data_IF_265772792614
#
_entry.id   IF_265772792614
#
_cell.length_a   1.000
_cell.length_b   1.000
_cell.length_c   1.000
_cell.angle_alpha   90.00
_cell.angle_beta   90.00
_cell.angle_gamma   90.00
#
_symmetry.space_group_name_H-M   'P 1'
#
loop_
_entity.id
_entity.type
_entity.pdbx_description
1 polymer ?
#
# COMPACT_ATOMS: atom_id res chain seq x y z
N UNK A 1 2.39 -4.65 -23.36
CA UNK A 1 3.48 -5.42 -22.35
C UNK A 1 2.75 -6.56 -22.28
N UNK A 2 3.20 -7.78 -22.05
CA UNK A 2 2.31 -9.47 -21.59
C UNK A 2 2.98 -8.57 -19.82
N UNK A 3 1.78 -9.46 -19.04
CA UNK A 3 1.55 -9.92 -17.60
C UNK A 3 3.03 -9.98 -17.26
N UNK A 4 3.78 -11.24 -17.48
CA UNK A 4 4.76 -11.54 -17.35
C UNK A 4 5.94 -10.47 -17.42
N UNK A 5 6.18 -9.91 -18.62
CA UNK A 5 7.13 -8.45 -18.16
C UNK A 5 6.89 -7.55 -17.04
N UNK A 6 5.58 -7.01 -17.17
CA UNK A 6 5.10 -5.87 -16.02
C UNK A 6 5.14 -6.95 -14.33
N UNK A 7 5.42 -8.14 -14.29
CA UNK A 7 5.81 -8.97 -13.37
C UNK A 7 7.75 -8.97 -13.30
N UNK A 8 8.27 -9.04 -13.75
CA UNK A 8 9.83 -8.99 -13.79
C UNK A 8 10.17 -7.76 -13.76
N UNK A 9 9.50 -6.58 -14.80
CA UNK A 9 9.73 -5.40 -14.82
C UNK A 9 9.65 -4.30 -13.32
N UNK A 10 8.59 -4.74 -12.88
CA UNK A 10 8.28 -3.74 -11.76
C UNK A 10 9.01 -3.72 -10.35
N UNK A 11 9.35 -2.28 -10.24
CA UNK A 11 9.92 -2.28 -8.93
C UNK A 11 9.19 -0.81 -8.65
N UNK A 12 9.89 -0.64 -7.43
CA UNK A 12 9.53 0.40 -5.91
C UNK A 12 9.86 1.89 -6.91
N UNK A 13 9.37 2.73 -7.05
CA UNK A 13 9.60 4.23 -7.71
C UNK A 13 9.43 5.44 -6.02
N UNK A 14 10.39 5.73 -5.76
CA UNK A 14 10.83 6.66 -4.73
C UNK A 14 10.42 8.00 -4.99
N UNK A 15 10.58 8.49 -6.10
CA UNK A 15 9.90 9.88 -6.81
C UNK A 15 9.05 9.74 -7.48
N UNK A 16 8.01 10.28 -7.30
CA UNK A 16 6.75 10.17 -7.62
C UNK A 16 5.59 11.52 -7.87
N UNK A 17 5.18 11.16 -9.08
CA UNK A 17 4.75 12.96 -9.56
C UNK A 17 3.52 13.09 -10.23
N UNK A 18 2.48 13.64 -11.04
CA UNK A 18 1.22 13.55 -11.89
C UNK A 18 2.07 13.40 -12.70
N UNK A 19 0.95 12.72 -13.63
CA UNK A 19 -0.31 12.22 -13.23
C UNK A 19 -0.77 10.74 -12.58
N UNK A 20 -1.62 10.65 -11.92
CA UNK A 20 -1.45 9.38 -11.65
C UNK A 20 -3.00 8.93 -12.44
N UNK A 21 -3.67 7.65 -11.79
CA UNK A 21 -4.69 6.85 -12.28
C UNK A 21 -5.76 7.82 -12.12
N UNK A 22 -6.74 8.03 -13.55
CA UNK A 22 -8.10 8.49 -12.89
C UNK A 22 -9.27 7.37 -12.94
N UNK A 23 -10.19 7.98 -12.98
CA UNK A 23 -11.23 7.38 -11.79
C UNK A 23 -11.70 6.28 -12.56
N UNK A 24 -11.63 5.96 -13.99
CA UNK A 24 -11.74 4.78 -14.70
C UNK A 24 -10.80 3.50 -14.73
N UNK A 25 -9.86 4.21 -14.79
CA UNK A 25 -8.54 3.49 -14.52
C UNK A 25 -7.84 2.73 -13.05
N UNK A 26 -8.87 3.76 -11.88
CA UNK A 26 -8.60 3.54 -10.30
C UNK A 26 -10.20 2.19 -10.62
N UNK A 27 -11.08 2.42 -10.96
CA UNK A 27 -11.79 1.03 -10.82
C UNK A 27 -11.49 -0.35 -11.06
N UNK A 28 -10.89 -0.16 -12.38
CA UNK A 28 -10.23 -1.37 -13.23
C UNK A 28 -9.00 -1.78 -12.17
N UNK A 29 -7.99 -1.16 -11.43
CA UNK A 29 -7.16 -1.25 -10.82
C UNK A 29 -7.84 -1.95 -9.42
N UNK A 30 -8.89 -1.04 -8.78
CA UNK A 30 -9.35 -1.89 -7.55
C UNK A 30 -9.88 -3.17 -8.35
N UNK A 31 -10.73 -3.69 -9.50
CA UNK A 31 -11.46 -5.07 -9.73
C UNK A 31 -10.18 -5.60 -9.67
N UNK A 32 -9.09 -5.36 -10.21
CA UNK A 32 -8.42 -6.27 -10.54
C UNK A 32 -7.49 -7.07 -8.77
N UNK A 33 -7.22 -5.98 -8.28
CA UNK A 33 -7.07 -6.03 -6.80
C UNK A 33 -8.05 -7.19 -6.00
N UNK A 34 -9.23 -7.40 -6.14
CA UNK A 34 -10.12 -7.81 -5.48
C UNK A 34 -10.28 -9.02 -6.08
N UNK A 35 -9.75 -9.67 -7.05
CA UNK A 35 -9.11 -10.81 -7.73
C UNK A 35 -8.28 -11.95 -6.61
N UNK A 36 -7.33 -10.98 -6.15
CA UNK A 36 -6.84 -11.96 -5.24
C UNK A 36 -7.29 -13.00 -4.32
N UNK A 37 -6.67 -13.87 -4.26
CA UNK A 37 -6.81 -15.46 -3.25
C UNK A 37 -7.39 -14.76 -2.04
N UNK A 38 -8.64 -15.13 -1.82
CA UNK A 38 -9.29 -15.01 -0.37
C UNK A 38 -10.26 -16.44 0.05
N UNK A 39 -9.65 -16.88 0.67
CA UNK A 39 -9.93 -18.29 1.67
C UNK A 39 -11.84 -17.86 2.57
N UNK A 40 -12.08 -19.00 1.98
CA UNK A 40 -13.82 -18.81 2.34
C UNK A 40 -14.37 -17.05 2.09
N UNK A 41 -13.68 -16.56 0.85
CA UNK A 41 -14.70 -15.23 0.52
C UNK A 41 -14.80 -14.10 1.26
N UNK A 42 -13.88 -13.96 2.60
CA UNK A 42 -14.13 -12.76 3.97
C UNK A 42 -14.25 -11.75 2.99
N UNK A 43 -13.80 -11.88 1.65
CA UNK A 43 -13.09 -9.85 1.53
C UNK A 43 -13.10 -8.77 2.56
N UNK A 44 -11.25 -9.82 3.27
CA UNK A 44 -10.57 -8.56 3.84
C UNK A 44 -10.25 -7.56 3.35
N UNK A 45 -9.89 -6.68 2.38
CA UNK A 45 -9.28 -6.28 2.17
C UNK A 45 -10.44 -4.91 1.50
N UNK A 46 -10.14 -3.43 2.64
CA UNK A 46 -10.32 -2.77 2.35
C UNK A 46 -9.02 -1.18 1.73
N UNK A 47 -9.47 -0.73 0.78
CA UNK A 47 -8.78 0.36 0.40
C UNK A 47 -9.14 1.86 0.62
N UNK A 48 -8.15 3.06 0.81
CA UNK A 48 -8.59 4.64 1.31
C UNK A 48 -7.74 5.37 0.37
N UNK A 49 -8.58 5.51 -0.69
CA UNK A 49 -7.65 6.16 -1.95
C UNK A 49 -8.11 7.44 -0.91
N UNK A 50 -6.25 8.38 -1.09
CA UNK A 50 -6.60 9.87 -0.63
C UNK A 50 -5.21 10.34 -1.94
N UNK A 51 -5.41 11.45 -2.43
CA UNK A 51 -5.43 12.59 -3.80
C UNK A 51 -5.75 13.70 -3.60
N UNK A 52 -5.52 14.74 -3.54
CA UNK A 52 -5.68 16.69 -3.47
C UNK A 52 -5.62 17.27 -2.15
N UNK A 53 -6.97 17.25 -1.59
CA UNK A 53 -6.98 18.06 -0.27
C UNK A 53 -6.89 16.60 0.54
N UNK A 54 -7.18 15.62 0.41
CA UNK A 54 -7.09 14.70 1.38
C UNK A 54 -5.34 13.95 1.99
N UNK A 55 -5.01 14.57 1.10
CA UNK A 55 -3.16 14.44 1.39
C UNK A 55 -2.93 15.70 2.62
N UNK A 56 -3.78 16.84 3.02
CA UNK A 56 -3.56 17.19 3.73
C UNK A 56 -4.34 17.09 4.81
N UNK A 57 -4.91 16.07 4.84
CA UNK A 57 -5.92 15.63 6.12
C UNK A 57 -5.09 14.90 6.88
N UNK A 58 -4.69 13.82 5.75
CA UNK A 58 -3.58 12.98 5.87
C UNK A 58 -2.48 13.42 6.72
N UNK A 59 -2.07 14.65 6.26
CA UNK A 59 -1.16 15.14 6.74
C UNK A 59 -1.32 15.69 8.43
N UNK A 60 -2.37 16.39 8.45
CA UNK A 60 -2.39 16.62 9.86
C UNK A 60 -2.77 14.79 10.79
N UNK A 61 -3.51 13.92 10.50
CA UNK A 61 -3.12 12.97 11.10
C UNK A 61 -1.98 12.35 11.37
N UNK A 62 -1.09 12.60 10.67
CA UNK A 62 -0.14 12.02 10.66
C UNK A 62 1.25 12.51 11.74
N UNK A 63 0.92 13.85 11.52
CA UNK A 63 1.54 15.14 12.80
C UNK A 63 1.00 14.54 14.21
N UNK A 64 -0.56 14.81 14.10
CA UNK A 64 -1.13 14.54 15.34
C UNK A 64 -0.84 13.07 16.09
N UNK A 65 -0.93 12.09 15.41
CA UNK A 65 -0.46 10.55 15.76
C UNK A 65 1.09 10.72 16.47
N UNK A 66 2.40 11.53 15.68
CA UNK A 66 3.19 11.33 15.90
C UNK A 66 3.69 12.41 17.30
N UNK A 67 3.16 13.30 17.54
CA UNK A 67 2.65 14.26 18.52
C UNK A 67 2.51 13.96 19.75
N UNK A 68 1.04 13.04 19.56
CA UNK A 68 0.06 12.70 20.60
C UNK A 68 0.47 11.05 21.19
N UNK A 69 0.94 10.46 20.37
CA UNK A 69 0.44 8.90 20.42
C UNK A 69 2.39 8.26 20.27
N UNK A 70 2.81 9.07 19.74
CA UNK A 70 4.63 8.80 19.78
C UNK A 70 5.59 9.84 20.34
N UNK A 71 4.71 10.51 20.93
CA UNK A 71 5.10 11.61 22.44
C UNK A 71 6.93 11.94 21.56
N UNK A 72 6.60 12.47 20.14
CA UNK A 72 8.24 13.11 19.82
C UNK A 72 7.60 14.93 19.69
N UNK A 73 8.50 15.16 20.18
CA UNK A 73 8.83 16.55 20.36
C UNK A 73 9.51 17.91 19.43
N UNK A 74 10.42 16.93 19.05
CA UNK A 74 11.54 17.24 18.00
C UNK A 74 10.41 17.75 16.59
N UNK A 75 10.25 18.86 16.40
CA UNK A 75 9.84 19.85 15.53
C UNK A 75 10.19 18.96 14.00
N UNK A 76 11.44 19.20 13.50
CA UNK A 76 11.94 18.87 12.58
C UNK A 76 11.60 17.36 12.13
N UNK A 77 11.49 16.44 13.71
CA UNK A 77 11.47 15.05 12.95
C UNK A 77 9.47 15.30 13.00
N UNK A 78 8.77 15.81 13.39
CA UNK A 78 7.35 16.18 13.21
C UNK A 78 6.78 16.50 11.91
N UNK A 79 7.68 17.38 11.49
CA UNK A 79 7.72 18.23 9.91
C UNK A 79 7.94 17.27 8.97
N UNK A 80 8.83 15.89 9.40
CA UNK A 80 9.22 14.90 7.96
C UNK A 80 7.49 13.87 8.42
N UNK A 81 7.29 13.91 8.93
CA UNK A 81 5.82 12.87 9.24
C UNK A 81 4.79 13.90 8.63
N UNK A 82 4.88 15.18 8.91
CA UNK A 82 3.52 16.11 7.88
C UNK A 82 3.55 15.99 6.68
N UNK A 83 5.33 16.14 6.28
CA UNK A 83 5.24 15.83 4.47
C UNK A 83 5.93 14.50 4.07
N UNK A 84 5.04 13.46 4.95
CA UNK A 84 5.30 12.01 4.32
C UNK A 84 4.02 12.12 3.49
N UNK A 85 2.68 12.46 3.41
CA UNK A 85 1.78 12.44 2.46
C UNK A 85 1.87 12.92 1.10
N UNK A 86 3.02 13.70 1.50
CA UNK A 86 3.17 14.66 -0.32
C UNK A 86 3.89 14.03 -1.21
N UNK A 87 4.76 12.68 -1.08
CA UNK A 87 5.90 12.12 -1.85
C UNK A 87 5.33 11.38 -2.75
N UNK A 88 4.01 11.86 -2.45
CA UNK A 88 3.02 11.14 -4.09
C UNK A 88 2.04 11.92 -4.32
N UNK A 89 1.81 12.24 -5.40
CA UNK A 89 -0.09 12.78 -5.57
C UNK A 89 -1.21 11.85 -5.07
N UNK A 90 -1.15 10.95 -5.57
CA UNK A 90 -2.03 9.44 -4.20
C UNK A 90 -1.34 8.48 -3.47
N UNK A 91 -2.46 8.32 -2.18
CA UNK A 91 -1.61 7.46 -1.61
C UNK A 91 -3.13 6.51 -1.12
N UNK A 92 -2.46 4.53 -1.33
CA UNK A 92 -3.89 4.06 -0.96
C UNK A 92 -3.46 3.67 0.44
N UNK A 93 -4.23 3.64 1.37
CA UNK A 93 -4.09 3.24 2.36
C UNK A 93 -4.72 1.24 2.36
N UNK A 94 -3.78 0.52 3.27
CA UNK A 94 -4.28 -1.29 2.81
C UNK A 94 -4.40 -1.26 4.64
N UNK A 95 -5.76 -1.62 4.17
CA UNK A 95 -6.74 -2.15 5.49
C UNK A 95 -7.14 -3.62 5.24
N UNK A 96 -6.70 -4.49 6.37
CA UNK A 96 -7.48 -5.93 6.30
C UNK A 96 -8.40 -5.68 7.39
N UNK A 97 -9.63 -5.38 7.54
CA UNK A 97 -11.22 -5.40 8.22
C UNK A 97 -11.02 -7.17 8.39
N UNK A 98 -11.01 -7.30 9.72
CA UNK A 98 -10.99 -8.58 10.22
C UNK A 98 -12.49 -9.45 10.18
N UNK A 99 -12.44 -10.32 10.35
CA UNK A 99 -13.99 -11.21 10.58
C UNK A 99 -13.20 -12.82 11.56
N UNK A 100 -14.10 -12.66 12.11
CA UNK A 100 -13.97 -14.03 12.93
C UNK A 100 -14.61 -15.66 11.91
N UNK A 101 -13.48 -16.32 11.96
CA UNK A 101 -14.19 -17.53 11.37
C UNK A 101 -13.46 -18.95 11.73
N UNK A 102 -14.13 -19.91 12.06
CA UNK A 102 -13.30 -21.19 12.59
C UNK A 102 -12.00 -21.59 11.47
N UNK A 103 -12.27 -21.25 10.49
CA UNK A 103 -11.18 -22.61 9.76
C UNK A 103 -9.95 -21.08 8.76
N UNK A 104 -10.37 -19.93 8.89
CA UNK A 104 -9.73 -18.74 8.75
C UNK A 104 -9.21 -18.27 9.22
N UNK A 105 -7.44 -18.01 9.78
CA UNK A 105 -7.32 -16.89 10.54
C UNK A 105 -6.42 -15.90 10.39
N UNK A 106 -6.48 -15.61 11.28
CA UNK A 106 -6.12 -13.97 10.69
C UNK A 106 -5.19 -13.31 9.72
N UNK A 107 -4.22 -14.48 9.74
CA UNK A 107 -3.03 -14.54 9.27
C UNK A 107 -3.22 -14.60 7.80
N UNK A 108 -4.19 -15.38 7.24
CA UNK A 108 -4.49 -15.22 5.66
C UNK A 108 -5.39 -14.52 5.45
N UNK A 109 -6.14 -14.00 6.09
CA UNK A 109 -7.04 -12.54 6.20
C UNK A 109 -5.62 -11.12 5.66
N UNK A 110 -4.95 -11.36 6.16
CA UNK A 110 -3.99 -9.90 5.92
C UNK A 110 -3.14 -10.57 4.61
N UNK A 111 -2.71 -11.74 4.53
CA UNK A 111 -2.14 -12.37 3.23
C UNK A 111 -2.73 -11.77 1.82
N UNK A 112 -4.45 -12.29 2.10
CA UNK A 112 -5.28 -11.67 0.80
C UNK A 112 -5.37 -10.22 0.83
N UNK A 113 -5.01 -9.61 1.47
CA UNK A 113 -4.93 -7.95 1.74
C UNK A 113 -3.63 -7.51 0.89
N UNK A 114 -2.46 -8.18 1.30
CA UNK A 114 -0.99 -8.45 0.77
C UNK A 114 -0.90 -8.32 -0.81
N UNK A 115 -1.54 -9.47 -0.98
CA UNK A 115 -2.10 -10.01 -2.51
C UNK A 115 -2.80 -9.22 -3.34
N UNK A 116 -4.09 -8.65 -3.13
CA UNK A 116 -4.81 -7.60 -3.50
C UNK A 116 -3.38 -6.46 -4.12
N UNK A 117 -2.62 -5.42 -2.87
CA UNK A 117 -1.76 -4.69 -3.07
C UNK A 117 -1.08 -5.16 -4.27
N UNK A 118 -0.19 -6.39 -3.89
CA UNK A 118 0.04 -6.92 -5.20
C UNK A 118 -0.08 -6.66 -6.56
N UNK A 119 -1.37 -6.95 -6.54
CA UNK A 119 -2.59 -6.88 -8.05
C UNK A 119 -2.37 -5.93 -8.71
N UNK A 120 -2.90 -4.61 -7.18
CA UNK A 120 -2.79 -2.70 -7.58
C UNK A 120 -1.26 -2.96 -8.19
N UNK A 121 -0.29 -2.96 -7.46
CA UNK A 121 0.86 -2.64 -7.85
C UNK A 121 1.62 -3.25 -9.46
N UNK A 122 0.61 -4.45 -9.85
CA UNK A 122 0.95 -4.74 -11.23
C UNK A 122 0.06 -4.14 -12.53
N UNK A 123 -0.93 -3.48 -11.67
CA UNK A 123 -2.32 -3.25 -12.69
C UNK A 123 -1.48 -1.39 -12.63
N UNK A 124 -1.40 -0.93 -11.97
CA UNK A 124 -0.36 0.21 -12.19
C UNK A 124 0.63 -0.08 -13.18
N UNK A 125 1.47 -0.65 -13.06
CA UNK A 125 2.66 -0.78 -14.08
C UNK A 125 2.59 -1.54 -15.58
N UNK A 126 0.89 -1.96 -15.96
CA UNK A 126 0.31 -2.03 -16.85
C UNK A 126 -0.05 -1.27 -16.98
N UNK A 127 -0.50 0.08 -16.72
CA UNK A 127 -0.71 1.47 -17.13
C UNK A 127 -0.18 2.34 -17.33
N UNK A 128 1.20 2.02 -17.25
CA UNK A 128 2.48 3.32 -17.19
C UNK A 128 2.56 3.86 -15.80
N UNK A 129 1.64 3.85 -14.98
CA UNK A 129 2.01 4.06 -13.29
C UNK A 129 3.21 3.42 -12.88
N UNK A 130 3.50 4.22 -11.63
CA UNK A 130 4.16 3.38 -10.68
C UNK A 130 3.59 3.79 -9.35
N UNK A 131 4.34 2.27 -8.59
CA UNK A 131 4.25 2.48 -7.31
C UNK A 131 5.22 2.45 -6.07
N UNK A 132 5.29 2.76 -4.55
CA UNK A 132 5.75 2.10 -3.53
C UNK A 132 4.73 1.62 -2.41
N UNK A 133 5.00 0.58 -1.65
CA UNK A 133 4.47 -0.16 -0.42
C UNK A 133 5.52 0.59 0.53
N UNK A 134 4.70 1.42 1.33
CA UNK A 134 5.72 1.57 2.45
C UNK A 134 4.75 1.79 3.96
N UNK A 135 6.00 1.12 5.01
CA UNK A 135 4.89 0.56 6.12
C UNK A 135 6.09 1.71 7.01
N UNK A 136 5.96 1.29 8.60
CA UNK A 136 7.21 2.34 9.66
C UNK A 136 5.68 1.91 10.51
N UNK A 137 6.43 2.76 11.87
CA UNK A 137 5.55 3.02 13.00
C UNK A 137 3.78 3.40 12.46
N UNK A 138 3.65 4.12 11.03
CA UNK A 138 1.61 4.58 11.19
C UNK A 138 1.62 2.77 10.70
N UNK A 139 2.02 2.26 10.36
CA UNK A 139 1.40 0.54 10.08
C UNK A 139 1.35 -0.62 11.18
N UNK A 140 1.51 -0.17 12.47
CA UNK A 140 2.57 -1.08 13.00
C UNK A 140 1.72 -0.82 14.48
N UNK A 141 1.21 0.43 14.92
CA UNK A 141 0.14 1.30 15.74
C UNK A 141 -1.05 1.18 15.89
N UNK A 142 -2.29 -0.07 16.39
CA UNK A 142 -3.32 0.28 16.34
C UNK A 142 -4.00 1.38 16.72
N UNK A 143 -3.54 2.40 17.71
CA UNK A 143 -4.11 3.93 18.05
C UNK A 143 -4.05 4.94 16.54
N UNK A 144 -3.47 4.79 15.56
CA UNK A 144 -3.46 5.24 14.32
C UNK A 144 -5.22 4.88 13.57
N UNK A 145 -5.62 3.50 13.71
CA UNK A 145 -7.16 3.49 13.40
C UNK A 145 -7.73 4.47 13.79
N UNK A 146 -7.75 5.04 14.91
CA UNK A 146 -8.66 5.88 15.64
C UNK A 146 -8.64 7.28 15.07
N UNK A 147 -7.66 7.60 13.96
CA UNK A 147 -7.81 8.59 13.24
C UNK A 147 -7.87 9.16 12.12
N UNK A 148 -8.11 7.34 11.69
CA UNK A 148 -8.49 7.34 10.52
C UNK A 148 -10.03 6.84 10.42
N UNK A 149 -10.27 6.95 11.79
CA UNK A 149 -11.72 6.71 11.66
C UNK A 149 -12.23 4.61 11.55
N UNK A 150 -11.54 4.13 11.66
CA UNK A 150 -11.26 2.54 11.29
C UNK A 150 -11.77 2.09 12.90
N UNK A 151 -12.49 1.42 12.10
CA UNK A 151 -13.16 -0.23 13.53
C UNK A 151 -11.45 -0.54 14.04
N UNK A 152 -11.52 -1.09 15.53
CA UNK A 152 -10.90 -1.78 16.23
C UNK A 152 -10.15 -3.31 15.69
N UNK A 153 -11.32 -3.87 14.69
CA UNK A 153 -11.13 -5.10 14.12
C UNK A 153 -10.25 -5.03 12.63
N UNK A 154 -9.93 -3.70 12.34
CA UNK A 154 -8.53 -3.53 11.55
C UNK A 154 -6.96 -3.68 11.56
N UNK A 155 -6.54 -3.46 10.70
CA UNK A 155 -5.15 -3.98 10.79
C UNK A 155 -4.95 -2.85 9.40
N UNK A 156 -3.40 -2.00 9.42
CA UNK A 156 -2.91 -1.12 8.33
C UNK A 156 -1.88 -1.98 7.92
N UNK A 157 -2.05 -2.60 7.07
CA UNK A 157 -0.69 -3.22 6.40
C UNK A 157 0.29 -2.34 5.29
N UNK A 158 -0.11 -1.02 5.63
CA UNK A 158 0.79 -0.01 4.79
C UNK A 158 0.22 1.17 4.08
N UNK A 159 0.69 1.67 3.33
CA UNK A 159 0.44 2.80 2.14
C UNK A 159 1.23 2.75 0.73
N UNK A 160 0.54 2.37 -0.18
CA UNK A 160 0.84 2.68 -1.68
C UNK A 160 0.88 3.55 -1.64
N UNK A 161 2.33 4.37 -2.44
CA UNK A 161 2.30 5.97 -2.89
C UNK A 161 2.28 5.74 -4.01
N UNK A 162 1.67 6.47 -5.12
CA UNK A 162 0.51 6.05 -5.90
C UNK A 162 1.27 7.18 -7.34
N UNK A 163 1.56 7.03 -8.43
CA UNK A 163 2.01 8.26 -9.23
C UNK A 163 2.64 7.63 -10.45
N UNK A 164 3.24 8.77 -11.84
CA UNK A 164 4.11 8.73 -12.52
C UNK A 164 5.48 8.89 -11.96
N UNK A 165 6.30 7.63 -12.42
CA UNK A 165 7.47 7.38 -11.88
C UNK A 165 8.62 9.16 -12.70
N UNK A 166 9.31 9.59 -11.21
CA UNK A 166 10.03 10.75 -11.72
C UNK A 166 11.63 10.29 -11.41
N UNK A 167 11.63 10.17 -13.00
CA UNK A 167 13.77 9.87 -13.27
C UNK A 167 13.53 8.67 -13.73
N UNK A 168 14.36 7.63 -14.02
CA UNK A 168 14.67 6.34 -13.96
C UNK A 168 14.19 5.35 -13.45
N UNK A 169 13.84 4.42 -14.12
CA UNK A 169 13.31 2.86 -13.44
C UNK A 169 14.94 2.69 -13.13
N UNK A 170 15.14 1.70 -11.93
CA UNK A 170 16.24 1.24 -11.02
C UNK A 170 16.80 -0.20 -12.26
N UNK A 171 18.06 -0.15 -11.90
CA UNK A 171 17.96 -1.64 -12.38
C UNK A 171 17.97 -2.93 -11.56
N UNK A 172 16.40 -4.16 -12.31
CA UNK A 172 16.85 -5.07 -11.52
C UNK A 172 17.69 -5.70 -11.39
N UNK A 173 17.73 -6.41 -9.68
CA UNK A 173 18.65 -6.85 -9.41
C UNK A 173 18.46 -8.56 -10.14
N UNK A 174 19.05 -9.33 -10.81
CA UNK A 174 19.11 -10.97 -11.28
C UNK A 174 19.44 -11.87 -10.13
N UNK A 175 18.21 -12.86 -9.67
CA UNK A 175 18.63 -13.72 -9.02
C UNK A 175 18.97 -15.08 -9.42
N UNK A 176 19.72 -15.89 -8.61
CA UNK A 176 19.37 -17.35 -9.31
C UNK A 176 18.55 -17.89 -8.91
N UNK A 177 17.53 -18.75 -9.43
CA UNK A 177 16.31 -19.63 -8.84
C UNK A 177 16.83 -20.29 -7.97
N UNK A 178 17.68 -21.13 -8.19
CA UNK A 178 18.36 -22.08 -7.28
C UNK A 178 18.41 -21.88 -6.08
N UNK A 179 18.69 -20.01 -5.28
CA UNK A 179 19.44 -19.51 -4.36
C UNK A 179 17.68 -20.18 -3.57
N UNK A 180 16.19 -20.07 -4.32
CA UNK A 180 14.76 -20.37 -3.61
C UNK A 180 14.20 -20.80 -3.90
N UNK A 181 14.54 -22.09 -4.76
CA UNK A 181 13.72 -23.26 -5.08
C UNK A 181 14.22 -24.41 -5.25
N UNK A 182 13.29 -25.48 -4.25
CA UNK A 182 13.94 -26.72 -4.17
C UNK A 182 12.73 -27.62 -4.90
N UNK A 183 13.60 -28.45 -5.50
CA UNK A 183 12.94 -29.56 -6.68
C UNK A 183 12.93 -31.01 -5.69
N UNK A 184 12.12 -31.43 -5.49
CA UNK A 184 12.00 -32.92 -4.51
C UNK A 184 11.34 -33.79 -5.94
N UNK A 185 11.84 -34.74 -6.02
CA UNK A 185 11.44 -35.65 -7.54
C UNK A 185 11.00 -37.41 -6.67
#
# INVERSE_FOLDING_TARGET
MKLIDSLLERNSARGLIEPFPNSDEMEKIYQAALRAPDHAKLKPARFIQISGQGLNKLSSVFYDFAKNELMIEDESILQKYKDAPFRAPMIIILVTKHQEHPKVPLIEQKLSTAASAQNILLALESYGYAGIWRTGKFSFDNKLLKYLNLDDNSTILGYLYVGTRDGDKKKISNYSVDEFVSVWE
#
